data_IF_100662758258
#
_entry.id   IF_100662758258
#
_cell.length_a   1.000
_cell.length_b   1.000
_cell.length_c   1.000
_cell.angle_alpha   90.00
_cell.angle_beta   90.00
_cell.angle_gamma   90.00
#
_symmetry.space_group_name_H-M   'P 1'
#
loop_
_entity.id
_entity.type
_entity.pdbx_description
1 polymer ?
#
# COMPACT_ATOMS: atom_id res chain seq x y z
N UNK A 1 19.74 -3.65 -7.81
CA UNK A 1 19.43 -2.49 -7.95
C UNK A 1 17.82 -2.74 -7.31
N UNK A 2 17.33 -2.14 -6.12
CA UNK A 2 15.86 -2.24 -5.54
C UNK A 2 14.96 -1.16 -6.42
N UNK A 3 14.12 -1.31 -7.12
CA UNK A 3 13.07 -0.09 -7.32
C UNK A 3 11.92 -0.23 -6.62
N UNK A 4 11.49 1.21 -5.92
CA UNK A 4 10.71 1.11 -4.89
C UNK A 4 9.69 2.09 -5.71
N UNK A 5 8.20 1.55 -5.98
CA UNK A 5 7.27 2.73 -6.38
C UNK A 5 6.37 3.30 -5.47
N UNK A 6 5.84 4.21 -5.40
CA UNK A 6 5.14 4.94 -3.99
C UNK A 6 5.86 5.40 -2.96
N UNK A 7 7.26 4.80 -2.82
CA UNK A 7 8.20 5.80 -1.93
C UNK A 7 8.05 6.68 -0.99
N UNK A 8 7.26 7.85 -1.52
CA UNK A 8 6.57 8.96 -0.83
C UNK A 8 5.16 8.28 -0.21
N UNK A 9 4.75 7.06 0.11
CA UNK A 9 3.52 6.64 0.54
C UNK A 9 3.88 6.28 1.99
N UNK A 10 2.74 5.88 2.51
CA UNK A 10 2.56 5.02 3.65
C UNK A 10 3.43 3.39 3.98
N UNK A 11 3.50 2.85 2.69
CA UNK A 11 3.64 1.46 3.08
C UNK A 11 5.51 1.63 2.15
N UNK A 12 5.25 2.27 0.98
CA UNK A 12 6.83 2.30 0.63
C UNK A 12 7.80 3.18 1.42
N UNK A 13 7.69 4.34 2.47
CA UNK A 13 8.59 4.78 3.31
C UNK A 13 8.66 3.73 4.18
N UNK A 14 8.45 3.30 4.78
CA UNK A 14 8.43 2.50 6.12
C UNK A 14 9.13 1.17 5.22
N UNK A 15 9.20 0.94 4.28
CA UNK A 15 9.52 -0.09 3.17
C UNK A 15 11.56 0.26 2.52
N UNK A 16 11.42 1.79 2.45
CA UNK A 16 12.83 2.13 1.98
C UNK A 16 13.48 2.13 3.27
N UNK A 17 12.88 2.90 4.69
CA UNK A 17 13.87 2.38 5.67
C UNK A 17 14.34 1.37 5.85
N UNK A 18 13.57 0.13 5.77
CA UNK A 18 14.07 -1.22 5.95
C UNK A 18 15.51 -1.51 5.16
N UNK A 19 15.07 -1.11 3.64
CA UNK A 19 15.99 -2.07 2.82
C UNK A 19 17.23 -1.30 2.81
N UNK A 20 17.25 0.41 3.25
CA UNK A 20 18.34 0.86 3.46
C UNK A 20 19.12 0.73 4.88
N UNK A 21 18.55 0.20 5.60
CA UNK A 21 18.97 -0.25 7.27
C UNK A 21 19.66 -1.22 7.03
N UNK A 22 19.69 -2.29 5.66
CA UNK A 22 20.12 -3.32 5.53
C UNK A 22 20.98 -2.99 4.64
N UNK A 23 21.61 -1.90 4.20
CA UNK A 23 22.54 -1.93 2.92
C UNK A 23 22.30 -2.03 1.73
N UNK A 24 20.93 -1.99 1.41
CA UNK A 24 20.13 -3.04 -0.26
C UNK A 24 20.55 -1.49 -0.91
N UNK A 25 21.02 -1.73 -2.19
CA UNK A 25 20.89 -0.56 -3.04
C UNK A 25 19.20 -0.74 -3.40
N UNK A 26 18.64 0.98 -2.96
CA UNK A 26 17.36 1.15 -3.78
C UNK A 26 17.11 2.79 -4.17
N UNK A 27 16.49 2.03 -5.24
CA UNK A 27 16.14 3.62 -6.16
C UNK A 27 14.73 3.99 -6.02
N UNK A 28 14.22 5.15 -5.53
CA UNK A 28 12.63 5.47 -5.65
C UNK A 28 12.26 6.20 -5.93
N UNK A 29 11.28 5.76 -7.31
CA UNK A 29 10.65 6.72 -8.18
C UNK A 29 9.45 7.79 -7.51
N UNK A 30 9.85 9.03 -7.63
CA UNK A 30 8.90 9.96 -7.21
C UNK A 30 8.49 11.07 -8.08
N UNK A 31 7.60 11.58 -8.28
CA UNK A 31 6.68 12.35 -8.65
C UNK A 31 7.28 13.96 -8.70
N UNK A 32 7.46 14.48 -9.74
CA UNK A 32 7.83 15.91 -9.48
C UNK A 32 7.38 16.81 -8.02
N UNK A 33 6.56 16.73 -8.07
CA UNK A 33 5.78 17.24 -6.55
C UNK A 33 5.75 16.52 -5.70
N UNK A 34 6.08 15.20 -5.53
CA UNK A 34 6.36 14.80 -4.39
C UNK A 34 7.84 15.34 -3.19
N UNK A 35 6.65 15.28 -1.99
CA UNK A 35 7.44 15.50 -0.76
C UNK A 35 8.07 14.75 0.13
N UNK A 36 9.26 14.32 -0.28
CA UNK A 36 9.80 13.79 0.46
C UNK A 36 10.36 13.71 2.03
N UNK A 37 10.31 15.10 2.27
CA UNK A 37 10.08 15.52 3.62
C UNK A 37 9.85 14.83 4.61
N UNK A 38 8.78 13.93 4.05
CA UNK A 38 7.35 13.53 4.87
C UNK A 38 8.05 11.82 4.75
N UNK A 39 8.79 10.96 4.07
CA UNK A 39 10.08 10.38 4.24
C UNK A 39 10.72 10.14 5.10
N UNK A 40 11.81 11.50 5.48
CA UNK A 40 12.62 11.97 5.90
C UNK A 40 12.54 11.89 7.64
N UNK A 41 10.88 12.37 7.77
CA UNK A 41 9.89 12.65 8.83
C UNK A 41 10.25 10.98 9.32
N UNK A 42 9.54 10.15 9.30
CA UNK A 42 9.66 9.00 9.11
C UNK A 42 10.88 7.96 9.65
N UNK A 43 11.77 8.15 8.59
CA UNK A 43 12.79 8.05 9.14
C UNK A 43 13.51 7.83 10.29
N UNK A 44 13.21 9.53 11.04
CA UNK A 44 13.63 10.01 12.39
C UNK A 44 12.68 9.59 13.47
N UNK A 45 11.56 8.23 13.27
CA UNK A 45 11.03 7.79 14.14
C UNK A 45 12.14 6.83 14.35
N UNK A 46 12.72 6.24 13.46
CA UNK A 46 13.08 4.84 13.83
C UNK A 46 15.18 4.96 14.12
N UNK A 47 15.50 5.69 13.59
CA UNK A 47 16.91 5.96 14.34
C UNK A 47 17.58 7.55 14.19
N UNK A 48 18.15 7.66 14.85
CA UNK A 48 18.75 8.95 15.19
C UNK A 48 19.97 8.99 13.90
N UNK A 49 20.39 8.35 13.21
CA UNK A 49 20.70 8.53 12.35
C UNK A 49 20.29 8.34 10.86
N UNK A 50 19.20 8.75 10.95
CA UNK A 50 18.05 8.93 9.68
C UNK A 50 18.24 9.73 8.68
N UNK A 51 19.07 10.82 8.46
CA UNK A 51 19.73 11.51 7.58
C UNK A 51 20.96 10.64 6.83
N UNK A 52 21.71 10.09 7.24
CA UNK A 52 22.52 9.00 6.65
C UNK A 52 21.70 7.85 6.11
N UNK A 53 20.79 7.21 6.39
CA UNK A 53 19.84 6.16 6.04
C UNK A 53 19.30 6.67 4.56
N UNK A 54 18.87 8.18 4.75
CA UNK A 54 17.61 8.72 3.91
C UNK A 54 18.43 8.93 2.50
N UNK A 55 19.97 9.44 2.80
CA UNK A 55 21.19 9.66 1.37
C UNK A 55 21.49 8.67 0.68
N UNK A 56 21.55 7.16 1.45
CA UNK A 56 21.21 5.98 0.77
C UNK A 56 20.56 6.05 -0.50
N UNK A 57 19.15 6.39 -0.56
CA UNK A 57 18.11 6.32 -1.61
C UNK A 57 18.39 6.85 -2.82
N UNK A 58 18.29 6.49 -3.78
CA UNK A 58 18.59 6.82 -5.11
C UNK A 58 17.09 7.29 -5.76
N UNK A 59 17.27 8.79 -5.26
CA UNK A 59 15.51 9.35 -6.01
C UNK A 59 15.59 9.75 -7.27
N UNK A 60 14.92 9.14 -8.16
CA UNK A 60 14.47 8.86 -9.45
C UNK A 60 13.11 10.26 -9.77
N UNK A 61 13.17 11.34 -10.49
CA UNK A 61 11.48 11.85 -10.68
C UNK A 61 11.55 11.05 -12.20
N UNK A 62 9.88 10.64 -11.88
CA UNK A 62 9.24 9.62 -13.37
C UNK A 62 7.63 9.84 -12.66
N UNK A 63 7.19 9.19 -13.50
CA UNK A 63 5.91 8.90 -13.57
C UNK A 63 5.80 7.63 -13.92
N UNK A 64 4.14 6.80 -13.33
CA UNK A 64 4.26 5.18 -13.78
C UNK A 64 3.57 5.34 -15.00
N UNK A 65 2.98 6.48 -15.40
CA UNK A 65 2.27 6.70 -16.42
C UNK A 65 3.16 7.13 -17.60
N UNK A 66 4.32 7.36 -17.55
CA UNK A 66 5.23 7.80 -18.89
C UNK A 66 6.25 6.47 -18.79
N UNK A 67 6.27 6.29 -20.16
CA UNK A 67 7.38 4.85 -20.25
C UNK A 67 8.36 5.50 -20.78
N UNK A 68 8.90 6.87 -20.97
CA UNK A 68 10.49 7.08 -20.95
C UNK A 68 10.94 7.53 -19.84
N UNK A 69 10.07 7.75 -18.95
CA UNK A 69 10.61 7.91 -17.56
C UNK A 69 10.82 6.74 -16.40
N UNK A 70 10.02 5.80 -16.87
CA UNK A 70 10.51 4.05 -16.86
C UNK A 70 11.58 3.81 -16.99
N UNK A 71 11.85 3.75 -18.41
CA UNK A 71 12.99 2.72 -18.83
C UNK A 71 14.32 3.68 -18.04
N UNK A 72 14.16 4.79 -18.14
CA UNK A 72 15.07 5.83 -16.93
C UNK A 72 15.16 4.98 -16.02
N UNK A 73 13.93 4.71 -14.86
CA UNK A 73 13.83 4.11 -13.38
C UNK A 73 14.52 2.80 -13.70
N UNK A 74 14.58 1.77 -14.40
CA UNK A 74 14.67 0.38 -14.98
C UNK A 74 15.99 0.21 -14.95
N UNK A 75 17.05 0.71 -15.00
CA UNK A 75 18.25 0.33 -15.16
C UNK A 75 19.34 0.30 -14.45
N UNK A 76 20.10 -1.19 -14.56
CA UNK A 76 19.74 -1.93 -12.95
C UNK A 76 19.36 -2.40 -12.35
N UNK A 77 17.89 -2.69 -12.49
CA UNK A 77 17.18 -3.08 -11.86
C UNK A 77 16.73 -4.89 -11.70
N UNK A 78 16.83 -5.11 -10.69
CA UNK A 78 16.18 -6.50 -10.60
C UNK A 78 15.22 -6.77 -10.00
N UNK A 79 14.90 -6.01 -8.83
CA UNK A 79 14.18 -6.32 -7.83
C UNK A 79 12.68 -5.00 -8.04
N UNK A 80 11.53 -4.95 -7.95
CA UNK A 80 10.39 -4.34 -7.90
C UNK A 80 8.97 -4.57 -6.66
N UNK A 81 9.07 -3.03 -5.55
CA UNK A 81 7.94 -3.49 -4.96
C UNK A 81 7.62 -2.05 -5.61
N UNK A 82 6.51 -2.61 -5.99
CA UNK A 82 5.02 -1.62 -6.50
C UNK A 82 4.35 -1.11 -5.21
N UNK A 83 4.46 -0.39 -4.92
CA UNK A 83 3.28 0.26 -3.53
C UNK A 83 2.73 1.67 -4.01
N UNK A 84 2.85 1.96 -5.20
CA UNK A 84 2.16 3.35 -5.90
C UNK A 84 0.50 3.05 -6.29
N UNK A 85 0.20 3.67 -5.63
CA UNK A 85 -1.78 3.35 -5.72
C UNK A 85 -2.29 5.21 -5.40
N UNK A 86 -3.25 5.17 -6.55
CA UNK A 86 -4.03 6.30 -5.51
C UNK A 86 -5.26 5.98 -5.13
N UNK A 87 -5.37 6.36 -4.23
CA UNK A 87 -6.96 5.82 -3.26
C UNK A 87 -7.60 7.08 -3.37
N UNK A 88 -8.90 6.99 -3.48
CA UNK A 88 -9.72 7.46 -3.45
C UNK A 88 -11.54 6.68 -3.34
N UNK A 89 -12.45 6.82 -2.95
CA UNK A 89 -13.23 6.85 -2.55
C UNK A 89 -14.98 7.29 -3.40
N UNK A 90 -14.58 8.87 -4.28
CA UNK A 90 -15.43 9.40 -4.71
C UNK A 90 -15.38 8.57 -6.08
N UNK A 91 -16.54 8.98 -6.72
CA UNK A 91 -16.64 8.16 -8.01
C UNK A 91 -16.26 9.47 -9.15
N UNK A 92 -16.01 10.93 -8.80
CA UNK A 92 -15.58 11.64 -9.76
C UNK A 92 -13.51 10.85 -9.82
N UNK A 93 -13.41 11.16 -9.19
CA UNK A 93 -11.95 10.41 -9.02
C UNK A 93 -11.67 9.00 -9.71
N UNK A 94 -12.57 8.02 -10.44
CA UNK A 94 -12.79 7.46 -11.19
C UNK A 94 -11.26 7.35 -12.26
N UNK A 95 -11.40 7.26 -13.10
CA UNK A 95 -10.51 7.85 -14.29
C UNK A 95 -8.69 8.01 -14.04
N UNK A 96 -9.16 8.95 -12.57
CA UNK A 96 -7.89 9.63 -12.06
C UNK A 96 -7.02 8.08 -11.28
N UNK A 97 -8.42 6.95 -10.61
CA UNK A 97 -7.89 6.09 -10.34
C UNK A 97 -7.51 5.08 -11.49
N UNK A 98 -8.16 4.75 -12.81
CA UNK A 98 -8.06 3.80 -13.70
C UNK A 98 -6.65 4.00 -14.13
N UNK A 99 -6.38 5.61 -14.51
CA UNK A 99 -4.99 5.88 -15.29
C UNK A 99 -3.37 5.44 -14.17
N UNK A 100 -4.14 5.85 -13.10
CA UNK A 100 -2.99 5.23 -11.75
C UNK A 100 -2.59 3.84 -11.57
N UNK A 101 -4.06 3.72 -11.18
CA UNK A 101 -3.84 1.82 -10.35
C UNK A 101 -3.57 1.66 -11.81
N UNK A 102 -4.53 1.20 -12.89
CA UNK A 102 -4.38 0.40 -13.62
C UNK A 102 -3.50 0.45 -14.53
N UNK A 103 -3.45 1.34 -15.26
CA UNK A 103 -2.75 1.62 -16.93
C UNK A 103 -1.39 1.75 -16.43
N UNK A 104 -0.68 2.17 -15.07
CA UNK A 104 0.47 2.58 -14.14
C UNK A 104 1.01 1.33 -13.53
N UNK A 105 0.00 0.11 -13.13
CA UNK A 105 0.67 -0.95 -13.01
C UNK A 105 0.34 -1.66 -14.06
N UNK A 106 0.06 -1.30 -15.29
CA UNK A 106 0.20 -2.45 -16.31
C UNK A 106 1.54 -1.76 -17.17
N UNK A 107 1.28 -0.77 -16.79
CA UNK A 107 3.51 0.06 -17.43
C UNK A 107 4.52 -0.66 -16.38
N UNK A 108 3.83 -0.88 -15.57
CA UNK A 108 5.25 -1.51 -14.67
C UNK A 108 5.18 -2.98 -15.12
N UNK A 109 4.24 -3.92 -14.77
CA UNK A 109 4.40 -5.43 -15.56
C UNK A 109 5.21 -5.37 -17.03
N UNK A 110 4.81 -4.57 -18.04
CA UNK A 110 4.84 -4.44 -19.35
C UNK A 110 6.62 -4.36 -19.24
N UNK A 111 7.34 -3.52 -18.67
CA UNK A 111 8.45 -3.22 -18.34
C UNK A 111 9.33 -3.73 -17.27
N UNK A 112 8.81 -4.58 -16.84
CA UNK A 112 9.13 -5.52 -15.80
C UNK A 112 9.45 -7.11 -16.91
N UNK A 113 8.53 -7.01 -17.36
CA UNK A 113 9.00 -8.26 -18.39
C UNK A 113 9.79 -7.94 -19.45
N UNK A 114 9.73 -6.84 -20.29
CA UNK A 114 10.98 -6.38 -21.07
C UNK A 114 12.33 -6.20 -20.58
N UNK A 115 12.64 -6.14 -19.33
CA UNK A 115 13.93 -5.69 -18.49
C UNK A 115 13.89 -6.93 -17.66
N UNK A 116 13.50 -7.92 -18.27
CA UNK A 116 13.27 -9.06 -17.35
C UNK A 116 14.20 -9.08 -16.14
N UNK A 117 12.66 -8.37 -15.00
CA UNK A 117 13.16 -7.90 -13.80
C UNK A 117 12.77 -9.91 -13.00
N UNK A 118 13.49 -9.88 -11.99
CA UNK A 118 13.80 -11.17 -11.54
C UNK A 118 13.02 -11.46 -10.21
N UNK A 119 12.35 -10.08 -10.05
CA UNK A 119 11.54 -10.34 -8.65
C UNK A 119 10.30 -9.13 -8.57
N UNK A 120 9.41 -9.32 -8.76
CA UNK A 120 8.15 -8.49 -8.41
C UNK A 120 7.22 -8.52 -6.93
N UNK A 121 7.19 -7.45 -6.31
CA UNK A 121 6.03 -7.80 -5.57
C UNK A 121 5.10 -6.68 -5.43
N UNK A 122 3.82 -6.87 -5.80
CA UNK A 122 2.52 -5.98 -5.76
C UNK A 122 1.69 -5.74 -4.44
N UNK A 123 1.83 -4.06 -4.48
CA UNK A 123 1.12 -4.42 -2.91
C UNK A 123 -0.49 -3.98 -3.25
N UNK A 124 -1.85 -4.70 -3.15
CA UNK A 124 -2.78 -4.87 -3.72
C UNK A 124 -3.68 -4.30 -2.09
N UNK A 125 -4.61 -4.62 -2.01
CA UNK A 125 -5.78 -4.48 -0.96
C UNK A 125 -6.87 -5.69 -0.58
N UNK A 126 -7.16 -6.53 0.22
CA UNK A 126 -8.20 -7.10 0.96
C UNK A 126 -9.46 -6.90 -0.03
N UNK A 127 -9.79 -5.54 -0.25
CA UNK A 127 -10.91 -4.74 -1.00
C UNK A 127 -10.86 -4.64 -2.75
N UNK A 128 -9.64 -5.66 -3.11
CA UNK A 128 -9.81 -6.33 -4.32
C UNK A 128 -9.97 -7.83 -4.40
N UNK A 129 -10.09 -8.65 -3.50
CA UNK A 129 -10.75 -9.54 -2.98
C UNK A 129 -12.06 -9.94 -3.36
N UNK A 130 -12.80 -10.97 -3.80
CA UNK A 130 -14.14 -10.86 -3.45
C UNK A 130 -14.71 -10.99 -1.91
N UNK A 131 -16.09 -11.34 -1.69
CA UNK A 131 -16.70 -11.72 -0.83
C UNK A 131 -17.60 -13.22 -0.51
N UNK A 132 -17.56 -13.94 0.15
CA UNK A 132 -18.28 -15.30 1.00
C UNK A 132 -19.07 -14.82 1.93
N UNK A 133 -20.71 -15.06 1.62
CA UNK A 133 -21.83 -14.93 2.82
C UNK A 133 -20.91 -15.85 3.53
N UNK A 134 -21.27 -15.43 5.03
CA UNK A 134 -20.92 -16.44 6.48
C UNK A 134 -19.98 -17.04 6.40
N UNK A 135 -18.94 -16.44 6.01
CA UNK A 135 -17.15 -17.25 5.73
C UNK A 135 -16.09 -16.09 5.59
N UNK A 136 -15.58 -16.20 6.55
CA UNK A 136 -13.80 -16.10 6.18
C UNK A 136 -13.77 -15.49 4.73
N UNK A 137 -13.05 -14.33 4.38
CA UNK A 137 -12.21 -13.77 3.24
C UNK A 137 -10.93 -14.93 3.52
N UNK A 138 -10.85 -15.10 2.50
CA UNK A 138 -9.54 -16.19 1.62
C UNK A 138 -8.82 -15.48 0.47
N UNK A 139 -7.78 -16.25 0.18
CA UNK A 139 -7.14 -16.08 -1.28
C UNK A 139 -7.75 -16.42 -2.12
N UNK A 140 -8.89 -17.51 -2.21
CA UNK A 140 -9.63 -18.64 -3.27
C UNK A 140 -11.17 -17.55 -3.24
N UNK A 141 -11.27 -16.66 -2.90
CA UNK A 141 -12.62 -15.93 -2.73
C UNK A 141 -12.31 -15.02 -4.66
N UNK A 142 -13.59 -15.27 -5.08
CA UNK A 142 -13.46 -14.89 -6.54
C UNK A 142 -14.73 -13.52 -5.99
N UNK A 143 -13.49 -12.42 -7.24
CA UNK A 143 -14.50 -11.05 -7.55
C UNK A 143 -15.67 -10.99 -7.29
N UNK A 144 -16.46 -10.30 -6.84
CA UNK A 144 -17.52 -9.79 -7.13
C UNK A 144 -18.10 -8.14 -7.07
N UNK A 145 -18.34 -7.80 -8.20
CA UNK A 145 -18.60 -6.35 -8.41
C UNK A 145 -19.17 -5.48 -7.64
N UNK A 146 -18.52 -4.52 -6.85
CA UNK A 146 -19.06 -3.66 -6.33
C UNK A 146 -19.31 -2.26 -6.36
N UNK A 147 -20.01 -1.33 -5.79
CA UNK A 147 -20.12 0.20 -5.99
C UNK A 147 -18.73 0.85 -5.34
N UNK A 148 -17.94 0.00 -4.99
CA UNK A 148 -16.68 1.02 -4.43
C UNK A 148 -14.93 1.33 -5.76
N UNK A 149 -15.35 2.27 -6.41
CA UNK A 149 -14.43 2.50 -7.37
C UNK A 149 -12.85 2.18 -7.35
N UNK A 150 -12.44 2.40 -5.52
CA UNK A 150 -11.38 1.89 -5.37
C UNK A 150 -11.09 0.74 -5.87
N UNK A 151 -11.74 -0.19 -4.74
CA UNK A 151 -12.16 -1.92 -4.69
C UNK A 151 -11.83 -2.23 -6.10
N UNK A 152 -12.77 -1.85 -7.49
CA UNK A 152 -12.53 -1.89 -8.47
C UNK A 152 -10.98 -1.73 -9.59
N UNK A 153 -11.30 -0.68 -9.22
CA UNK A 153 -9.97 -0.14 -10.24
C UNK A 153 -8.27 -0.89 -9.19
N UNK A 154 -8.66 -1.16 -8.13
CA UNK A 154 -7.50 -2.26 -7.30
C UNK A 154 -7.60 -3.59 -7.85
N UNK A 155 -8.54 -4.07 -7.67
CA UNK A 155 -8.94 -5.65 -8.72
C UNK A 155 -8.42 -5.91 -10.37
N UNK A 156 -8.64 -4.30 -10.66
CA UNK A 156 -8.19 -4.31 -12.30
C UNK A 156 -6.89 -4.72 -12.52
N UNK A 157 -5.99 -3.95 -11.61
CA UNK A 157 -5.23 -3.59 -11.46
C UNK A 157 -4.03 -4.82 -11.08
N UNK A 158 -4.69 -5.56 -10.43
CA UNK A 158 -3.89 -6.64 -10.06
C UNK A 158 -4.50 -8.19 -10.42
N UNK A 159 -5.43 -7.44 -11.70
CA UNK A 159 -5.40 -8.85 -12.42
C UNK A 159 -4.36 -8.44 -13.95
N UNK A 160 -3.87 -7.47 -14.02
CA UNK A 160 -2.54 -6.83 -14.72
C UNK A 160 -1.60 -7.35 -14.02
N UNK A 161 -1.31 -8.04 -13.18
CA UNK A 161 0.26 -8.55 -12.09
C UNK A 161 -0.24 -10.12 -12.77
N UNK A 162 -1.47 -10.27 -12.23
CA UNK A 162 -1.98 -11.57 -12.55
C UNK A 162 -1.67 -12.27 -14.49
N UNK A 163 -1.46 -11.39 -15.29
CA UNK A 163 -1.42 -11.18 -16.69
C UNK A 163 0.23 -11.45 -16.20
N UNK A 164 0.81 -10.38 -15.92
CA UNK A 164 2.64 -10.73 -16.22
C UNK A 164 2.88 -11.48 -15.80
N UNK A 165 1.95 -12.49 -14.52
CA UNK A 165 2.62 -13.79 -13.69
C UNK A 165 2.55 -14.65 -15.21
N UNK A 166 1.25 -14.93 -15.75
CA UNK A 166 1.05 -15.89 -17.07
C UNK A 166 2.19 -15.96 -18.31
N UNK A 167 2.55 -14.37 -18.26
CA UNK A 167 3.95 -13.80 -19.02
C UNK A 167 4.90 -13.97 -18.71
N UNK A 168 5.35 -14.97 -17.69
CA UNK A 168 6.49 -15.24 -16.97
C UNK A 168 7.33 -14.51 -16.14
N UNK A 169 6.71 -13.27 -15.76
CA UNK A 169 6.96 -12.60 -14.70
C UNK A 169 6.76 -13.26 -12.57
N UNK A 170 7.86 -13.13 -11.90
CA UNK A 170 7.92 -13.93 -11.01
C UNK A 170 7.53 -12.65 -9.71
N UNK A 171 5.63 -12.66 -9.96
CA UNK A 171 5.51 -11.66 -8.91
C UNK A 171 4.56 -12.25 -7.84
N UNK A 172 4.71 -11.64 -6.83
CA UNK A 172 3.92 -12.12 -5.32
C UNK A 172 2.89 -10.57 -5.22
N UNK A 173 1.66 -11.15 -4.84
CA UNK A 173 0.64 -10.06 -4.76
C UNK A 173 0.86 -10.32 -2.84
N UNK A 174 0.73 -9.16 -2.57
CA UNK A 174 0.13 -8.81 -0.84
C UNK A 174 -1.07 -7.83 -0.90
N UNK A 175 -2.25 -8.85 -0.49
CA UNK A 175 -3.85 -7.67 -0.14
C UNK A 175 -4.09 -7.31 1.37
N UNK A 176 -3.05 -6.59 1.91
CA UNK A 176 -2.90 -5.69 2.84
C UNK A 176 -4.77 -5.44 3.69
N UNK A 177 -4.67 -5.79 4.93
CA UNK A 177 -6.51 -4.68 5.25
C UNK A 177 -5.77 -3.81 5.63
N UNK A 178 -6.46 -2.70 6.74
CA UNK A 178 -6.29 -1.35 6.88
C UNK A 178 -5.16 -1.24 7.68
N UNK A 179 -4.33 -0.51 6.85
CA UNK A 179 -2.53 -0.28 7.33
C UNK A 179 -2.63 0.32 8.17
N UNK A 180 -1.82 -0.22 9.44
CA UNK A 180 -1.97 1.24 10.73
C UNK A 180 -0.22 1.06 10.93
N UNK A 181 -0.06 2.69 10.90
CA UNK A 181 1.36 3.42 10.93
C UNK A 181 1.67 4.47 11.02
N UNK A 182 2.72 4.77 11.52
CA UNK A 182 3.06 6.39 11.66
C UNK A 182 3.56 6.74 10.38
N UNK A 183 3.34 8.63 10.34
CA UNK A 183 3.93 9.31 9.40
C UNK A 183 2.94 10.02 8.82
N UNK A 184 1.62 9.46 7.97
CA UNK A 184 0.97 10.28 7.58
C UNK A 184 -0.49 10.32 7.55
N UNK A 185 -0.27 11.12 8.74
CA UNK A 185 -1.66 11.63 9.52
C UNK A 185 -2.50 12.64 8.82
N UNK A 186 -2.97 12.75 8.01
CA UNK A 186 -3.30 13.65 6.91
C UNK A 186 -4.11 12.43 5.91
N UNK A 187 -3.58 11.46 5.60
CA UNK A 187 -4.00 10.48 4.50
C UNK A 187 -4.40 9.28 5.06
N UNK A 188 -5.07 8.38 4.24
CA UNK A 188 -5.43 7.16 4.62
C UNK A 188 -5.88 7.10 6.27
N UNK A 189 -5.36 5.51 6.56
CA UNK A 189 -5.52 5.48 7.75
C UNK A 189 -4.82 6.11 9.13
N UNK A 190 -4.01 7.08 8.75
CA UNK A 190 -3.77 7.98 9.57
C UNK A 190 -4.66 9.48 9.65
N UNK A 191 -5.17 9.44 8.45
CA UNK A 191 -6.38 10.84 8.45
C UNK A 191 -7.39 10.44 9.58
N UNK A 192 -7.67 8.81 9.79
CA UNK A 192 -9.11 8.64 10.48
C UNK A 192 -8.36 8.40 12.08
N UNK A 193 -7.09 7.86 12.44
CA UNK A 193 -6.38 7.89 13.59
C UNK A 193 -6.75 9.95 14.23
N UNK A 194 -6.14 10.98 12.74
CA UNK A 194 -6.35 12.21 13.46
C UNK A 194 -8.13 12.54 13.78
N UNK A 195 -8.34 12.05 12.91
CA UNK A 195 -9.87 12.41 13.42
C UNK A 195 -10.45 12.28 14.58
N UNK A 196 -10.49 10.77 14.77
CA UNK A 196 -10.42 10.41 16.32
C UNK A 196 -9.70 11.27 17.26
N UNK A 197 -8.32 11.27 17.23
CA UNK A 197 -7.65 12.14 18.20
C UNK A 197 -8.26 13.73 18.73
N UNK A 198 -9.26 14.34 17.33
CA UNK A 198 -9.92 15.70 17.38
C UNK A 198 -11.40 15.58 18.21
N UNK A 199 -11.90 14.25 18.41
CA UNK A 199 -12.80 14.19 19.17
C UNK A 199 -14.07 13.76 17.98
N UNK A 200 -13.98 12.13 18.35
CA UNK A 200 -15.40 11.73 17.08
C UNK A 200 -16.53 11.51 17.80
N UNK A 201 -17.81 12.13 17.38
CA UNK A 201 -19.22 12.14 18.49
C UNK A 201 -20.04 10.90 17.90
N UNK A 202 -19.23 9.70 17.17
CA UNK A 202 -20.09 8.56 16.82
C UNK A 202 -19.27 7.61 16.73
N UNK A 203 -19.94 6.39 17.11
CA UNK A 203 -18.96 5.30 16.12
C UNK A 203 -19.65 4.68 14.68
N UNK A 204 -18.80 4.46 14.21
CA UNK A 204 -19.63 3.73 13.36
C UNK A 204 -19.34 2.01 13.08
N UNK A 205 -20.38 1.63 12.23
CA UNK A 205 -20.46 0.07 12.42
C UNK A 205 -19.55 -0.54 11.68
N UNK A 206 -19.38 -1.98 11.48
CA UNK A 206 -18.34 -2.41 11.08
C UNK A 206 -17.45 -3.35 11.29
N UNK A 207 -17.17 -4.51 10.44
CA UNK A 207 -15.38 -4.84 10.94
C UNK A 207 -14.64 -4.89 9.89
N UNK A 208 -13.56 -4.68 10.21
CA UNK A 208 -12.47 -4.92 8.56
C UNK A 208 -10.94 -5.84 9.42
N UNK A 209 -10.06 -6.23 8.79
CA UNK A 209 -8.94 -6.41 9.41
C UNK A 209 -8.04 -5.67 9.27
N UNK A 210 -7.05 -5.54 10.14
CA UNK A 210 -5.93 -4.39 10.53
C UNK A 210 -4.75 -4.89 10.32
N UNK A 211 -3.87 -4.03 9.75
CA UNK A 211 -2.33 -4.25 9.54
C UNK A 211 -1.21 -3.52 10.22
N UNK A 212 -0.16 -3.89 11.13
CA UNK A 212 0.95 -2.98 11.22
C UNK A 212 1.56 -3.12 10.03
N UNK A 213 1.93 -1.30 9.45
CA UNK A 213 2.68 -1.16 8.29
C UNK A 213 4.56 -1.85 8.13
N UNK A 214 4.83 -1.94 9.83
CA UNK A 214 6.12 -2.97 9.85
C UNK A 214 6.18 -4.15 9.71
N UNK A 215 4.40 -4.97 10.06
CA UNK A 215 4.74 -6.54 9.57
C UNK A 215 4.29 -6.68 8.42
N UNK A 216 3.50 -5.68 7.41
CA UNK A 216 3.06 -5.82 6.12
C UNK A 216 5.13 -5.69 5.44
N UNK A 217 5.59 -4.40 5.49
CA UNK A 217 6.96 -4.57 5.51
C UNK A 217 7.95 -5.81 5.42
N UNK A 218 7.75 -6.47 6.41
CA UNK A 218 8.41 -7.65 6.69
C UNK A 218 8.17 -8.72 5.95
N UNK A 219 6.56 -8.95 5.84
CA UNK A 219 6.15 -10.07 5.22
C UNK A 219 6.35 -10.15 3.72
N UNK A 220 6.34 -8.94 3.31
CA UNK A 220 6.87 -8.08 1.99
C UNK A 220 8.37 -8.83 1.39
N UNK A 221 9.19 -8.18 2.23
CA UNK A 221 10.56 -8.40 2.17
C UNK A 221 10.85 -10.15 2.16
N UNK A 222 10.35 -10.77 3.21
CA UNK A 222 10.36 -12.24 3.48
C UNK A 222 9.99 -12.92 2.36
N UNK A 223 8.60 -12.82 1.58
CA UNK A 223 7.99 -13.09 0.60
C UNK A 223 9.49 -12.85 -0.46
N UNK A 224 9.63 -11.98 -0.92
CA UNK A 224 10.99 -11.66 -1.38
C UNK A 224 11.77 -12.52 -1.68
N UNK A 225 13.03 -12.31 -0.75
CA UNK A 225 14.08 -13.22 -0.06
C UNK A 225 13.71 -14.57 -0.18
N UNK A 226 12.61 -15.18 0.05
CA UNK A 226 12.01 -16.80 0.09
C UNK A 226 12.04 -17.37 -1.56
N UNK A 227 11.47 -16.21 -2.72
CA UNK A 227 11.40 -16.41 -3.94
C UNK A 227 9.85 -17.05 -4.04
N UNK A 228 9.20 -16.66 -3.08
CA UNK A 228 7.44 -16.96 -3.26
C UNK A 228 6.93 -16.37 -3.83
N UNK A 229 6.49 -16.73 -5.23
CA UNK A 229 6.23 -16.15 -6.17
C UNK A 229 4.67 -16.85 -7.07
N UNK A 230 4.28 -16.26 -7.80
CA UNK A 230 2.46 -16.29 -8.59
C UNK A 230 1.76 -17.06 -7.44
N UNK A 231 1.73 -16.21 -6.42
CA UNK A 231 0.65 -16.49 -5.55
C UNK A 231 0.16 -14.76 -4.85
N UNK A 232 -0.84 -14.66 -4.36
CA UNK A 232 -1.23 -13.67 -3.48
C UNK A 232 -1.58 -14.05 -2.34
N UNK A 233 -1.16 -13.11 -1.41
CA UNK A 233 -1.47 -13.45 0.26
C UNK A 233 -2.43 -11.99 1.11
N UNK A 234 -3.48 -12.80 1.70
CA UNK A 234 -4.00 -11.85 2.16
C UNK A 234 -3.76 -11.52 3.83
N UNK A 235 -2.93 -10.42 3.83
CA UNK A 235 -2.50 -9.70 5.27
C UNK A 235 -2.53 -8.93 6.27
N UNK A 236 -3.71 -9.97 7.37
CA UNK A 236 -4.46 -8.91 8.29
C UNK A 236 -4.06 -10.29 9.67
N UNK A 237 -3.50 -8.80 10.50
CA UNK A 237 -3.19 -9.26 11.78
C UNK A 237 -4.33 -9.52 12.61
N UNK A 238 -5.35 -8.14 12.79
CA UNK A 238 -6.33 -9.01 13.83
C UNK A 238 -7.60 -8.65 13.25
N UNK A 239 -8.70 -8.50 13.29
CA UNK A 239 -10.16 -8.34 12.65
C UNK A 239 -10.93 -8.11 13.41
N UNK A 240 -11.22 -6.05 13.46
CA UNK A 240 -11.80 -5.03 14.83
C UNK A 240 -12.78 -5.03 14.44
N UNK A 241 -14.07 -4.58 14.84
CA UNK A 241 -14.44 -3.79 15.12
C UNK A 241 -14.60 -2.48 14.53
N UNK A 242 -15.27 -1.25 13.62
CA UNK A 242 -14.47 0.04 13.53
C UNK A 242 -14.63 0.83 15.12
N UNK A 243 -15.85 0.22 16.20
CA UNK A 243 -16.31 0.60 17.49
C UNK A 243 -14.78 0.28 18.32
N UNK A 244 -14.40 -0.83 18.41
CA UNK A 244 -12.87 -1.28 19.13
C UNK A 244 -11.66 -0.39 18.85
N UNK A 245 -11.67 -0.58 17.18
CA UNK A 245 -10.35 0.62 16.94
C UNK A 245 -10.08 1.60 17.20
N UNK A 246 -11.47 2.60 17.74
CA UNK A 246 -12.03 3.80 17.71
C UNK A 246 -11.84 3.79 19.12
N UNK A 247 -12.04 2.71 20.17
CA UNK A 247 -11.85 2.96 21.57
C UNK A 247 -10.43 2.49 21.80
N UNK A 248 -9.75 1.47 21.48
CA UNK A 248 -8.50 1.90 21.24
C UNK A 248 -7.04 3.06 21.26
N UNK A 249 -7.79 3.47 20.37
CA UNK A 249 -7.10 4.35 19.61
C UNK A 249 -7.20 5.82 20.95
N UNK A 250 -8.38 5.93 21.24
CA UNK A 250 -9.09 6.92 22.32
C UNK A 250 -8.14 6.72 24.17
N UNK A 251 -8.12 5.32 24.51
CA UNK A 251 -7.31 5.22 25.19
C UNK A 251 -6.55 5.22 25.55
N UNK A 252 -5.68 4.75 24.03
CA UNK A 252 -3.92 5.27 23.66
C UNK A 252 -3.38 7.03 23.76
N UNK A 253 -4.81 7.40 23.81
CA UNK A 253 -4.39 9.09 23.60
C UNK A 253 -5.07 9.59 25.14
N UNK A 254 -5.58 9.21 25.78
CA UNK A 254 -6.23 9.63 27.52
C UNK A 254 -7.33 10.68 26.59
N UNK A 255 -8.34 10.05 25.46
CA UNK A 255 -9.42 11.03 25.02
C UNK A 255 -10.52 9.93 25.26
N UNK A 256 -11.70 10.75 25.37
CA UNK A 256 -13.09 10.27 25.85
C UNK A 256 -13.54 9.38 24.54
N UNK A 257 -13.77 8.39 24.51
CA UNK A 257 -14.30 7.58 23.72
C UNK A 257 -15.93 8.15 23.26
N UNK A 258 -16.78 7.79 21.74
CA UNK A 258 -17.57 8.33 21.79
C UNK A 258 -19.01 7.23 21.76
N UNK A 259 -19.78 7.96 22.59
CA UNK A 259 -20.93 7.56 22.90
C UNK A 259 -22.21 6.67 22.35
N UNK A 260 -22.77 7.23 21.10
CA UNK A 260 -23.44 7.01 20.01
C UNK A 260 -23.33 6.18 19.53
N UNK A 261 -24.05 5.38 18.86
CA UNK A 261 -23.97 4.79 17.57
C UNK A 261 -24.32 5.82 16.14
N UNK A 262 -24.06 5.78 14.74
CA UNK A 262 -24.53 6.02 13.88
C UNK A 262 -25.27 5.10 13.50
N UNK A 263 -26.63 5.64 12.93
CA UNK A 263 -27.89 5.00 12.35
C UNK A 263 -27.27 4.99 10.82
N UNK A 264 -28.14 3.76 10.52
CA UNK A 264 -27.25 3.07 8.81
C UNK A 264 -27.49 4.46 7.85
N UNK A 265 -27.89 5.16 8.04
CA UNK A 265 -28.62 6.45 6.94
C UNK A 265 -27.40 7.94 7.06
N UNK A 266 -26.19 7.59 7.77
CA UNK A 266 -25.41 8.42 7.57
C UNK A 266 -23.80 7.73 6.89
N UNK A 267 -24.35 6.65 6.03
CA UNK A 267 -22.78 6.09 5.28
C UNK A 267 -23.20 6.30 4.11
#
# INVERSE_FOLDING_TARGET
MILVTGGTGLVGCHLLYSLVKENKKVRALHRKNSKTDSVRKVFSYYSKDYKNLFDKIEWIEGDINDITSLDLAFKNVNEIYHCAAFISFSNQDLNAMKKINVEGTANMVNCSIDKKISKFCYVSTIAAVGERKNKAIDEECKWKENNNPYSKTKYDAELEVWRGISEGLNAVIVNPGVIVGSGFWKRGSGAFITQISRGMNYNPTGKTGFICVKDLVKIMRELMDKNIFSERFLLVAENWTQKDFIFSVCNNLNLKSPKNKTSKSLM
#
